data_IF_829365247370
#
_entry.id   IF_829365247370
#
_cell.length_a   1.000
_cell.length_b   1.000
_cell.length_c   1.000
_cell.angle_alpha   90.00
_cell.angle_beta   90.00
_cell.angle_gamma   90.00
#
_symmetry.space_group_name_H-M   'P 1'
#
loop_
_entity.id
_entity.type
_entity.pdbx_description
1 polymer ?
#
# COMPACT_ATOMS: atom_id res chain seq x y z
N UNK A 1 14.00 -8.87 -12.74
CA UNK A 1 14.76 -9.22 -11.33
C UNK A 1 15.21 -7.56 -11.32
N UNK A 2 14.94 -6.94 -10.12
CA UNK A 2 15.02 -5.47 -10.18
C UNK A 2 16.79 -5.75 -9.58
N UNK A 3 17.69 -4.28 -10.47
CA UNK A 3 19.23 -4.22 -10.26
C UNK A 3 19.32 -4.17 -8.76
N UNK A 4 19.73 -4.40 -7.93
CA UNK A 4 20.17 -3.87 -6.67
C UNK A 4 21.40 -2.97 -6.21
N UNK A 5 21.75 -2.71 -7.53
CA UNK A 5 22.90 -1.49 -7.45
C UNK A 5 22.22 -0.26 -8.15
N UNK A 6 20.80 -0.12 -8.42
CA UNK A 6 20.01 0.79 -9.03
C UNK A 6 19.37 1.77 -7.98
N UNK A 7 19.52 3.30 -8.23
CA UNK A 7 18.43 4.20 -7.13
C UNK A 7 17.15 3.59 -6.89
N UNK A 8 17.01 3.44 -5.72
CA UNK A 8 15.77 3.05 -5.16
C UNK A 8 14.34 3.95 -5.39
N UNK A 9 13.42 3.28 -5.59
CA UNK A 9 12.08 4.23 -5.91
C UNK A 9 11.45 3.84 -4.83
N UNK A 10 10.96 4.99 -3.97
CA UNK A 10 9.77 5.01 -3.27
C UNK A 10 8.99 6.04 -3.47
N UNK A 11 7.81 5.11 -3.09
CA UNK A 11 6.42 6.23 -2.96
C UNK A 11 6.28 6.56 -1.74
N UNK A 12 6.30 8.04 -1.44
CA UNK A 12 6.48 8.52 0.02
C UNK A 12 4.68 8.18 -0.07
N UNK A 13 3.61 7.84 -0.45
CA UNK A 13 2.40 7.70 -0.19
C UNK A 13 1.39 6.43 -0.47
N UNK A 14 1.29 5.41 -0.06
CA UNK A 14 0.21 4.50 -0.40
C UNK A 14 -0.80 4.98 0.83
N UNK A 15 -2.20 4.43 0.19
CA UNK A 15 -3.21 3.91 1.18
C UNK A 15 -3.43 2.20 1.09
N UNK A 16 -3.92 1.69 2.49
CA UNK A 16 -4.38 0.30 2.22
C UNK A 16 -5.72 0.04 3.20
N UNK A 17 -6.64 -0.46 3.16
CA UNK A 17 -7.67 -1.06 3.83
C UNK A 17 -8.65 -2.40 3.21
N UNK A 18 -8.59 -3.10 4.82
CA UNK A 18 -9.85 -4.24 4.54
C UNK A 18 -10.94 -3.87 4.72
N UNK A 19 -11.47 -3.04 4.94
CA UNK A 19 -13.09 -2.48 5.70
C UNK A 19 -13.38 -0.98 4.90
N UNK A 20 -14.76 -1.05 4.46
CA UNK A 20 -15.12 -0.09 4.18
C UNK A 20 -15.03 0.90 3.27
N UNK A 21 -16.13 1.38 2.62
CA UNK A 21 -16.10 2.44 1.02
C UNK A 21 -15.13 3.79 1.81
N UNK A 22 -14.59 4.27 1.24
CA UNK A 22 -13.90 6.22 1.01
C UNK A 22 -14.54 6.68 0.93
N UNK A 23 -14.83 7.43 1.59
CA UNK A 23 -15.62 8.71 1.96
C UNK A 23 -15.39 9.48 0.54
N UNK A 24 -14.58 10.07 0.30
CA UNK A 24 -13.74 11.02 -0.76
C UNK A 24 -13.59 10.17 -2.10
N UNK A 25 -14.09 10.76 -3.13
CA UNK A 25 -13.91 10.19 -4.69
C UNK A 25 -12.49 10.06 -5.20
N UNK A 26 -11.46 10.89 -4.59
CA UNK A 26 -10.20 10.31 -5.25
C UNK A 26 -9.11 8.86 -4.93
N UNK A 27 -9.98 8.12 -4.19
CA UNK A 27 -9.70 6.81 -3.97
C UNK A 27 -10.12 6.29 -4.48
N UNK A 28 -10.12 4.78 -4.57
CA UNK A 28 -10.21 3.16 -5.38
C UNK A 28 -11.76 3.14 -5.01
N UNK A 29 -12.69 3.24 -5.22
CA UNK A 29 -14.32 2.81 -4.54
C UNK A 29 -14.63 1.50 -4.45
N UNK A 30 -13.69 1.03 -3.57
CA UNK A 30 -13.65 -0.04 -3.58
C UNK A 30 -13.67 -0.78 -1.77
N UNK A 31 -14.10 -1.68 -1.13
CA UNK A 31 -13.99 -2.46 0.16
C UNK A 31 -13.08 -2.17 0.52
N UNK A 32 -11.87 -3.16 0.02
CA UNK A 32 -11.06 -3.46 0.46
C UNK A 32 -9.53 -3.06 -0.77
N UNK A 33 -9.00 -2.64 -0.55
CA UNK A 33 -7.35 -2.65 -1.00
C UNK A 33 -6.29 -3.03 -0.65
N UNK A 34 -5.27 -4.56 -0.59
CA UNK A 34 -4.87 -5.33 0.20
C UNK A 34 -3.64 -5.11 -0.05
N UNK A 35 -2.41 -5.34 1.08
CA UNK A 35 -0.81 -5.56 0.39
C UNK A 35 -0.61 -5.79 -0.74
N UNK A 36 -1.19 -6.83 -1.11
CA UNK A 36 -0.96 -8.21 -2.16
C UNK A 36 -1.15 -7.36 -3.63
N UNK A 37 -1.95 -6.98 -4.08
CA UNK A 37 -2.26 -5.92 -4.80
C UNK A 37 -1.44 -4.80 -5.25
N UNK A 38 -1.09 -4.02 -3.90
CA UNK A 38 -0.29 -3.01 -4.05
C UNK A 38 1.13 -2.93 -4.44
N UNK A 39 1.85 -4.34 -3.86
CA UNK A 39 3.24 -4.95 -4.13
C UNK A 39 2.98 -5.48 -5.67
N UNK A 40 1.95 -6.03 -6.32
CA UNK A 40 2.14 -6.52 -7.78
C UNK A 40 2.05 -4.96 -8.44
N UNK A 41 1.32 -4.02 -8.20
CA UNK A 41 1.00 -2.74 -8.81
C UNK A 41 2.64 -2.25 -8.81
N UNK A 42 3.51 -1.85 -7.51
CA UNK A 42 4.63 -1.45 -7.50
C UNK A 42 5.39 -2.40 -7.96
N UNK A 43 5.64 -3.59 -8.28
CA UNK A 43 6.44 -4.23 -9.28
C UNK A 43 6.41 -4.36 -10.80
N UNK A 44 5.06 -3.92 -11.50
CA UNK A 44 4.38 -3.23 -12.06
C UNK A 44 4.98 -2.21 -12.62
N UNK A 45 5.04 -1.14 -12.01
CA UNK A 45 5.73 0.31 -11.70
C UNK A 45 6.82 0.26 -11.59
N UNK A 46 7.70 -0.33 -10.98
CA UNK A 46 9.44 -0.51 -10.91
C UNK A 46 9.23 0.51 -9.02
N UNK A 47 8.09 0.38 -8.82
CA UNK A 47 8.48 1.15 -7.36
C UNK A 47 9.14 0.01 -6.28
N UNK A 48 9.78 0.38 -5.78
CA UNK A 48 11.26 -1.11 -4.75
C UNK A 48 10.52 -0.60 -3.63
N UNK A 49 9.97 0.25 -2.28
CA UNK A 49 9.09 0.57 -1.03
C UNK A 49 8.24 1.55 -1.10
N UNK A 50 7.53 1.68 -0.17
CA UNK A 50 6.16 2.41 -0.14
C UNK A 50 6.11 2.90 0.98
N UNK A 51 5.38 3.73 1.81
CA UNK A 51 5.17 4.36 3.08
C UNK A 51 3.57 4.61 3.06
N UNK A 52 3.00 3.76 4.01
CA UNK A 52 1.46 3.33 4.16
C UNK A 52 0.97 4.54 5.34
N UNK A 53 0.12 5.26 4.54
CA UNK A 53 -0.54 6.20 5.27
C UNK A 53 -2.22 5.45 5.60
N UNK A 54 -2.47 5.62 7.08
CA UNK A 54 -3.82 5.37 7.34
C UNK A 54 -4.93 5.90 6.99
N UNK A 55 -6.03 5.32 6.80
CA UNK A 55 -7.21 5.64 6.20
C UNK A 55 -8.34 5.39 7.65
N UNK A 56 -8.90 6.53 7.63
CA UNK A 56 -9.74 6.88 8.29
C UNK A 56 -11.48 6.16 8.38
N UNK A 57 -11.81 5.75 7.39
CA UNK A 57 -12.95 4.56 7.00
C UNK A 57 -12.94 3.49 7.72
N UNK A 58 -11.65 2.72 7.63
CA UNK A 58 -11.24 1.67 8.15
C UNK A 58 -10.87 1.34 9.63
N UNK A 59 -11.61 1.15 10.46
CA UNK A 59 -10.94 1.66 11.66
C UNK A 59 -9.97 0.55 12.17
N UNK A 60 -10.05 -0.82 11.56
CA UNK A 60 -8.48 -1.64 12.13
C UNK A 60 -7.42 -1.25 10.66
N UNK A 61 -7.66 0.19 10.35
CA UNK A 61 -6.27 0.77 9.37
C UNK A 61 -4.52 0.39 10.01
N UNK A 62 -4.86 0.57 11.41
CA UNK A 62 -3.62 0.28 11.75
C UNK A 62 -3.30 -1.22 11.84
N UNK A 63 -3.74 -2.00 11.92
CA UNK A 63 -3.44 -3.63 11.71
C UNK A 63 -3.40 -3.82 10.44
N UNK A 64 -4.05 -3.85 9.77
CA UNK A 64 -3.86 -3.89 8.03
C UNK A 64 -2.36 -2.88 7.78
N UNK A 65 -2.35 -1.71 8.14
CA UNK A 65 -0.53 -1.66 7.65
C UNK A 65 0.35 -2.62 8.57
N UNK A 66 0.26 -2.44 9.85
CA UNK A 66 1.30 -3.28 10.67
C UNK A 66 1.24 -4.77 9.63
N UNK A 67 0.17 -5.52 9.51
CA UNK A 67 0.42 -6.75 8.56
C UNK A 67 0.96 -6.72 7.51
N UNK A 68 0.83 -5.28 6.99
CA UNK A 68 1.56 -5.42 5.30
C UNK A 68 2.75 -5.67 5.76
N UNK A 69 3.60 -4.72 6.78
CA UNK A 69 4.89 -4.21 6.78
C UNK A 69 5.30 -5.60 7.36
N UNK A 70 4.52 -6.47 8.35
CA UNK A 70 5.22 -7.80 8.64
C UNK A 70 5.51 -8.57 7.72
N UNK A 71 4.22 -8.55 6.33
CA UNK A 71 4.71 -9.24 5.38
C UNK A 71 5.15 -8.95 4.24
N UNK A 72 5.52 -7.44 4.20
CA UNK A 72 6.52 -6.93 3.27
C UNK A 72 7.53 -6.04 3.81
N UNK A 73 8.48 -6.66 4.21
CA UNK A 73 9.64 -6.06 4.79
C UNK A 73 10.31 -5.05 3.93
N UNK A 74 10.77 -3.73 4.32
CA UNK A 74 11.92 -3.67 3.72
C UNK A 74 13.13 -3.74 3.83
#
# INVERSE_FOLDING_TARGET
>A
MKDDDAMKIVDAQIHLWGAGLPSNLSHRQVTAFTADEAIALMDEAGIDAAVIHLVHWDPNCHQVAAAAVAKYPG
#
